data_IF_811570289851
#
_entry.id   IF_811570289851
#
_cell.length_a   1.000
_cell.length_b   1.000
_cell.length_c   1.000
_cell.angle_alpha   90.00
_cell.angle_beta   90.00
_cell.angle_gamma   90.00
#
_symmetry.space_group_name_H-M   'P 1'
#
loop_
_entity.id
_entity.type
_entity.pdbx_description
1 polymer ?
#
# COMPACT_ATOMS: atom_id res chain seq x y z
N UNK A 1 -10.94 16.03 -30.28
CA UNK A 1 -12.38 15.99 -30.49
C UNK A 1 -12.95 15.24 -28.63
N UNK A 2 -12.01 14.26 -28.52
CA UNK A 2 -12.48 13.43 -27.05
C UNK A 2 -11.78 14.63 -26.17
N UNK A 3 -12.80 14.76 -25.20
CA UNK A 3 -12.44 15.49 -23.31
C UNK A 3 -11.83 17.01 -24.04
N UNK A 4 -12.35 17.20 -25.51
CA UNK A 4 -11.33 18.79 -25.45
C UNK A 4 -12.63 20.10 -25.32
N UNK A 5 -12.64 20.51 -26.29
CA UNK A 5 -13.73 21.70 -26.46
C UNK A 5 -14.74 21.56 -25.91
N UNK A 6 -15.69 20.01 -26.35
CA UNK A 6 -16.68 19.91 -25.69
C UNK A 6 -16.70 20.00 -24.34
N UNK A 7 -15.66 19.30 -23.51
CA UNK A 7 -16.06 19.20 -21.73
C UNK A 7 -15.46 20.32 -21.57
N UNK A 8 -14.75 21.57 -22.14
CA UNK A 8 -14.56 22.83 -21.77
C UNK A 8 -16.36 23.71 -21.60
N UNK A 9 -16.82 23.35 -22.65
CA UNK A 9 -17.75 24.30 -23.22
C UNK A 9 -18.92 23.81 -21.86
N UNK A 10 -19.06 22.38 -22.17
CA UNK A 10 -19.61 21.71 -21.03
C UNK A 10 -19.48 22.28 -19.61
N UNK A 11 -18.05 22.48 -18.68
CA UNK A 11 -17.83 22.69 -17.39
C UNK A 11 -18.37 24.64 -17.41
N UNK A 12 -18.54 25.15 -18.05
CA UNK A 12 -18.37 26.49 -17.71
C UNK A 12 -19.79 26.89 -17.70
N UNK A 13 -20.69 26.04 -17.92
CA UNK A 13 -21.82 25.82 -17.52
C UNK A 13 -22.64 25.79 -16.08
N UNK A 14 -21.66 25.41 -15.46
CA UNK A 14 -22.01 24.28 -14.18
C UNK A 14 -21.52 25.52 -12.84
N UNK A 15 -22.76 25.27 -11.99
CA UNK A 15 -22.95 26.60 -10.73
C UNK A 15 -21.54 26.79 -10.06
N UNK A 16 -20.73 25.67 -10.19
CA UNK A 16 -19.36 25.57 -9.32
C UNK A 16 -18.42 25.80 -10.16
N UNK A 17 -17.43 26.54 -10.19
CA UNK A 17 -16.08 26.95 -10.89
C UNK A 17 -15.51 25.72 -10.87
N UNK A 18 -14.97 25.11 -12.27
CA UNK A 18 -14.50 24.24 -12.56
C UNK A 18 -13.50 24.73 -13.37
N UNK A 19 -12.24 24.37 -13.07
CA UNK A 19 -10.78 24.45 -13.94
C UNK A 19 -9.87 23.41 -14.87
N UNK A 20 -10.22 23.38 -16.36
CA UNK A 20 -9.26 22.31 -16.82
C UNK A 20 -8.17 22.77 -17.07
N UNK A 21 -6.68 21.78 -16.67
CA UNK A 21 -5.24 21.95 -16.72
C UNK A 21 -5.01 21.06 -17.79
N UNK A 22 -4.37 21.07 -19.02
CA UNK A 22 -4.08 19.92 -19.64
C UNK A 22 -2.63 20.22 -19.38
N UNK A 23 -2.10 18.66 -19.76
CA UNK A 23 -1.03 18.18 -19.37
C UNK A 23 -0.40 18.56 -21.37
N UNK A 24 0.52 18.90 -21.82
CA UNK A 24 1.09 18.77 -23.10
C UNK A 24 1.62 17.42 -23.49
N UNK A 25 2.40 16.28 -22.57
CA UNK A 25 2.98 15.15 -22.79
C UNK A 25 2.34 14.27 -21.62
N UNK A 26 1.46 12.62 -21.72
CA UNK A 26 1.45 12.05 -21.18
C UNK A 26 2.74 11.79 -19.92
N UNK A 27 2.40 12.58 -18.66
CA UNK A 27 3.04 12.74 -17.86
C UNK A 27 3.13 11.65 -16.69
N UNK A 28 1.94 10.98 -16.51
CA UNK A 28 1.10 10.21 -15.42
C UNK A 28 0.13 10.69 -14.00
N UNK A 29 -0.11 9.96 -13.31
CA UNK A 29 -1.30 10.57 -12.54
C UNK A 29 -0.08 11.21 -11.42
N UNK A 30 1.27 11.22 -11.27
CA UNK A 30 1.85 11.89 -9.71
C UNK A 30 1.76 13.01 -10.84
N UNK A 31 2.45 13.47 -11.72
CA UNK A 31 2.77 14.73 -12.28
C UNK A 31 1.55 15.26 -12.83
N UNK A 32 0.76 14.57 -13.12
CA UNK A 32 -0.82 15.50 -13.06
C UNK A 32 -1.43 15.98 -12.11
N UNK A 33 -1.30 14.93 -10.56
CA UNK A 33 -1.81 15.45 -9.33
C UNK A 33 -0.80 16.66 -8.74
N UNK A 34 0.20 16.63 -8.96
CA UNK A 34 1.31 17.52 -9.09
C UNK A 34 0.66 18.96 -9.95
N UNK A 35 0.45 18.84 -10.56
CA UNK A 35 0.10 20.00 -11.08
C UNK A 35 -0.92 20.67 -10.74
N UNK A 36 -2.09 19.26 -10.96
CA UNK A 36 -3.45 19.86 -9.96
C UNK A 36 -3.34 20.90 -8.70
N UNK A 37 -2.32 20.56 -7.79
CA UNK A 37 -1.90 20.63 -6.48
C UNK A 37 -1.41 22.09 -6.69
N UNK A 38 -0.49 22.19 -7.47
CA UNK A 38 0.19 23.74 -7.69
C UNK A 38 -0.74 25.07 -7.87
N UNK A 39 -2.25 24.34 -8.97
CA UNK A 39 -2.99 25.06 -9.70
C UNK A 39 -4.00 25.37 -8.64
N UNK A 40 -3.93 24.81 -7.73
CA UNK A 40 -4.68 24.90 -6.48
C UNK A 40 -4.92 25.96 -5.32
N UNK A 41 -5.88 26.78 -4.65
CA UNK A 41 -5.65 27.25 -3.65
C UNK A 41 -6.57 27.38 -2.30
N UNK A 42 -7.19 26.21 -2.32
CA UNK A 42 -7.65 25.95 -1.15
C UNK A 42 -6.75 25.51 -0.10
N UNK A 43 -7.12 25.81 1.11
CA UNK A 43 -6.11 25.46 2.82
C UNK A 43 -5.83 23.69 2.55
N UNK A 44 -7.40 23.00 1.91
CA UNK A 44 -6.58 21.65 2.24
C UNK A 44 -6.98 21.08 0.71
N UNK A 45 -6.13 20.05 0.01
CA UNK A 45 -6.49 19.85 -1.43
C UNK A 45 -7.01 18.20 -0.81
N UNK A 46 -7.89 17.95 -1.65
CA UNK A 46 -8.94 16.55 -1.96
C UNK A 46 -8.63 16.02 -2.90
N UNK A 47 -8.26 15.05 -2.90
CA UNK A 47 -7.81 14.39 -4.66
C UNK A 47 -8.65 13.16 -4.53
N UNK A 48 -9.12 13.16 -5.61
CA UNK A 48 -10.72 12.21 -6.68
C UNK A 48 -10.04 11.40 -7.52
N UNK A 49 -10.28 9.88 -7.65
CA UNK A 49 -9.92 10.06 -9.39
C UNK A 49 -11.60 9.88 -9.82
N UNK A 50 -11.17 10.58 -11.16
CA UNK A 50 -12.19 10.57 -11.91
C UNK A 50 -13.40 9.71 -12.44
N UNK A 51 -13.96 8.73 -11.57
CA UNK A 51 -15.03 7.96 -11.64
C UNK A 51 -15.30 7.50 -10.36
N UNK A 52 -15.65 8.59 -9.60
CA UNK A 52 -15.92 8.47 -8.14
C UNK A 52 -17.66 9.20 -8.18
N UNK A 53 -18.31 8.69 -6.86
CA UNK A 53 -19.64 9.34 -6.00
C UNK A 53 -19.59 9.49 -5.30
N UNK A 54 -19.53 10.43 -4.87
CA UNK A 54 -19.29 10.90 -3.36
C UNK A 54 -20.73 11.19 -2.34
N UNK A 55 -20.71 10.32 -1.27
CA UNK A 55 -22.41 10.65 -0.43
C UNK A 55 -22.28 12.00 0.22
N UNK A 56 -23.64 11.62 0.99
CA UNK A 56 -23.95 13.23 1.26
C UNK A 56 -23.27 13.31 2.52
N UNK A 57 -22.74 14.41 2.95
CA UNK A 57 -21.85 14.94 4.06
C UNK A 57 -20.08 13.97 4.08
N UNK A 58 -19.68 13.61 2.78
CA UNK A 58 -18.81 12.68 3.09
C UNK A 58 -17.55 13.78 3.20
N UNK A 59 -17.51 15.48 2.87
CA UNK A 59 -16.54 16.20 2.68
C UNK A 59 -16.35 16.49 4.47
N UNK A 60 -17.10 16.96 4.87
CA UNK A 60 -17.29 17.70 6.13
C UNK A 60 -16.02 16.81 7.37
N UNK A 61 -16.41 15.63 7.48
CA UNK A 61 -15.72 14.77 8.59
C UNK A 61 -14.24 15.16 8.16
N UNK A 62 -13.84 15.09 7.06
CA UNK A 62 -12.86 14.86 6.50
C UNK A 62 -11.86 16.30 6.50
N UNK A 63 -12.28 17.60 6.45
CA UNK A 63 -11.92 18.46 6.39
C UNK A 63 -11.78 18.82 8.39
N UNK A 64 -12.80 18.21 9.08
CA UNK A 64 -12.53 18.17 10.94
C UNK A 64 -11.62 17.92 11.45
N UNK A 65 -11.15 16.98 10.33
CA UNK A 65 -10.36 16.04 10.84
C UNK A 65 -8.87 16.26 11.11
N UNK A 66 -8.97 17.25 9.18
CA UNK A 66 -7.16 18.12 9.21
C UNK A 66 -7.64 19.46 9.70
N UNK A 67 -8.50 19.80 10.15
CA UNK A 67 -8.41 20.91 11.35
C UNK A 67 -8.00 20.95 12.49
N UNK A 68 -8.55 19.88 13.39
CA UNK A 68 -7.95 19.28 14.51
C UNK A 68 -6.54 18.94 14.66
N UNK A 69 -6.36 18.50 13.29
CA UNK A 69 -4.74 18.11 13.33
C UNK A 69 -4.46 18.12 11.54
N UNK A 70 -3.19 19.10 11.60
CA UNK A 70 -2.84 19.90 10.22
C UNK A 70 -2.13 18.61 9.76
N UNK A 71 -1.17 18.07 10.64
CA UNK A 71 -0.47 16.78 10.00
C UNK A 71 -1.22 15.36 9.65
N UNK A 72 -2.58 15.50 10.00
CA UNK A 72 -3.25 14.31 9.61
C UNK A 72 -4.09 14.75 8.24
N UNK A 73 -3.25 12.95 7.41
CA UNK A 73 -3.66 13.04 5.98
C UNK A 73 -4.63 12.19 5.93
N UNK A 74 -5.89 12.23 5.93
CA UNK A 74 -7.26 11.52 5.89
C UNK A 74 -7.81 10.90 4.88
N UNK A 75 -8.46 9.92 4.64
CA UNK A 75 -8.98 9.38 3.55
C UNK A 75 -10.53 8.79 3.98
N UNK A 76 -11.37 8.71 3.01
CA UNK A 76 -12.91 8.84 3.02
C UNK A 76 -12.80 6.95 2.80
N UNK A 77 -14.18 6.24 3.68
CA UNK A 77 -13.98 4.68 3.40
C UNK A 77 -14.20 4.89 1.96
N UNK A 78 -13.58 3.68 0.94
CA UNK A 78 -13.73 3.47 -0.33
C UNK A 78 -14.77 2.77 -0.65
N UNK A 79 -16.17 3.12 -1.29
CA UNK A 79 -16.82 1.89 -1.69
C UNK A 79 -17.19 1.78 -2.83
N UNK A 80 -17.18 0.37 -3.15
CA UNK A 80 -17.46 -0.15 -4.38
C UNK A 80 -18.66 0.13 -5.38
N UNK A 81 -18.13 0.60 -6.84
CA UNK A 81 -19.47 0.79 -7.48
C UNK A 81 -19.17 -0.66 -8.59
N UNK A 82 -19.49 -1.38 -8.92
CA UNK A 82 -19.60 -2.02 -9.90
C UNK A 82 -19.47 -1.60 -11.25
N UNK A 83 -18.18 -2.29 -12.09
CA UNK A 83 -17.99 -1.76 -13.22
C UNK A 83 -18.51 -2.38 -14.65
N UNK A 84 -19.53 -3.19 -13.88
CA UNK A 84 -20.48 -3.93 -15.10
C UNK A 84 -22.06 -3.44 -14.48
N UNK A 85 -23.01 -3.09 -13.45
CA UNK A 85 -24.05 -2.73 -12.95
C UNK A 85 -24.14 -1.31 -12.83
N UNK A 86 -23.08 -0.84 -12.48
CA UNK A 86 -23.27 0.54 -11.74
C UNK A 86 -23.88 0.46 -9.80
N UNK A 87 -23.87 -0.78 -9.91
CA UNK A 87 -24.47 -0.76 -7.83
C UNK A 87 -23.42 -0.07 -7.06
N UNK A 88 -24.04 0.60 -6.07
CA UNK A 88 -23.25 1.09 -5.26
C UNK A 88 -23.10 0.07 -4.07
N UNK A 89 -22.03 -0.49 -3.47
CA UNK A 89 -21.88 -1.53 -2.44
C UNK A 89 -20.84 -0.30 -0.84
N UNK A 90 -21.77 -0.41 -0.31
CA UNK A 90 -20.90 -0.08 0.79
C UNK A 90 -19.58 -0.26 1.31
N UNK A 91 -18.52 0.08 1.66
CA UNK A 91 -17.80 -0.79 1.98
C UNK A 91 -17.39 -0.28 2.88
N UNK A 92 -16.46 -1.26 4.23
CA UNK A 92 -16.39 -1.80 5.64
C UNK A 92 -15.32 -0.89 6.21
N UNK A 93 -16.03 -0.50 7.46
CA UNK A 93 -14.99 0.45 8.34
C UNK A 93 -14.34 -0.34 9.18
N UNK A 94 -14.36 -1.36 8.71
CA UNK A 94 -13.30 -2.64 9.81
C UNK A 94 -12.26 -2.82 8.53
N UNK A 95 -11.97 -2.27 7.89
CA UNK A 95 -10.79 -2.49 6.72
C UNK A 95 -10.00 -1.48 6.81
N UNK A 96 -8.68 -1.82 6.73
CA UNK A 96 -7.72 -0.49 7.08
C UNK A 96 -6.85 -1.38 5.98
N UNK A 97 -5.82 -0.20 5.22
CA UNK A 97 -4.95 -0.02 4.05
C UNK A 97 -3.24 -0.40 4.60
N UNK A 98 -2.68 -1.45 4.30
CA UNK A 98 -1.87 -2.22 4.38
C UNK A 98 -0.76 -2.17 3.21
N UNK A 99 0.18 -3.22 3.39
CA UNK A 99 1.16 -3.52 2.48
C UNK A 99 1.72 -5.05 2.61
N UNK A 100 1.96 -5.52 1.60
CA UNK A 100 3.01 -6.68 1.58
C UNK A 100 4.30 -6.60 1.34
N UNK A 101 5.29 -7.38 1.58
CA UNK A 101 6.66 -7.52 1.07
C UNK A 101 7.06 -7.72 -0.17
N UNK A 102 6.04 -7.84 -1.47
CA UNK A 102 6.29 -7.36 -2.50
C UNK A 102 5.71 -6.19 -3.15
N UNK A 103 5.76 -4.33 -2.06
CA UNK A 103 4.88 -3.55 -1.67
C UNK A 103 3.57 -3.32 -2.94
N UNK A 104 3.12 -4.32 -2.74
CA UNK A 104 1.36 -4.34 -3.28
C UNK A 104 0.67 -3.64 -2.24
N UNK A 105 -0.19 -2.77 -2.13
CA UNK A 105 -1.29 -2.61 -1.25
C UNK A 105 -2.08 -3.21 -1.18
N UNK A 106 -2.28 -3.59 0.13
CA UNK A 106 -3.56 -4.58 0.63
C UNK A 106 -4.31 -4.09 1.40
N UNK A 107 -5.73 -4.76 1.64
CA UNK A 107 -6.81 -4.17 2.62
C UNK A 107 -6.90 -5.24 3.52
N UNK A 108 -6.57 -4.91 4.82
CA UNK A 108 -6.86 -6.19 5.93
C UNK A 108 -8.16 -5.93 6.48
N UNK A 109 -7.90 -6.18 7.62
CA UNK A 109 -8.77 -6.46 9.11
C UNK A 109 -8.58 -5.51 10.13
N UNK A 110 -9.53 -4.73 10.54
CA UNK A 110 -8.81 -3.55 11.34
C UNK A 110 -8.42 -4.57 12.67
N UNK A 111 -6.99 -4.51 13.55
CA UNK A 111 -6.57 -5.46 14.34
C UNK A 111 -6.84 -5.00 15.96
N UNK A 112 -7.01 -6.11 16.31
CA UNK A 112 -8.12 -5.29 17.69
C UNK A 112 -6.90 -4.15 18.46
N UNK A 113 -5.72 -4.16 18.69
CA UNK A 113 -5.01 -2.53 19.41
C UNK A 113 -5.99 -1.72 18.54
N UNK A 114 -6.53 -1.11 17.63
CA UNK A 114 -6.89 -0.31 17.13
C UNK A 114 -8.31 0.12 17.61
N UNK A 115 -9.18 -1.16 17.51
CA UNK A 115 -10.50 -1.17 17.87
C UNK A 115 -10.42 -1.20 19.74
N UNK A 116 -9.38 -1.32 20.24
CA UNK A 116 -9.27 -1.13 21.97
C UNK A 116 -9.04 0.31 22.38
N UNK A 117 -8.48 1.08 20.88
CA UNK A 117 -8.00 2.53 20.79
C UNK A 117 -9.33 3.50 20.77
N UNK A 118 -10.35 2.50 19.72
CA UNK A 118 -11.43 3.39 19.64
C UNK A 118 -12.74 3.09 20.98
N UNK A 119 -12.26 1.99 21.50
CA UNK A 119 -12.70 1.92 22.63
C UNK A 119 -14.39 1.90 22.22
N UNK A 120 -14.85 0.71 21.05
CA UNK A 120 -15.80 0.78 20.87
C UNK A 120 -16.68 2.06 20.32
N UNK A 121 -16.29 2.81 20.35
CA UNK A 121 -16.47 4.01 18.78
C UNK A 121 -16.12 3.90 17.93
N UNK A 122 -17.15 3.79 17.07
CA UNK A 122 -17.14 3.29 15.54
C UNK A 122 -16.75 4.83 14.60
N UNK A 123 -17.05 6.13 15.06
CA UNK A 123 -17.05 7.25 14.50
C UNK A 123 -15.47 7.88 14.59
N UNK A 124 -14.64 7.02 15.49
CA UNK A 124 -13.51 7.11 15.64
C UNK A 124 -12.54 7.14 14.08
N UNK A 125 -12.11 8.31 13.71
CA UNK A 125 -11.05 7.58 12.20
C UNK A 125 -10.38 6.12 12.45
N UNK A 126 -10.13 5.28 11.77
CA UNK A 126 -9.25 4.26 11.86
C UNK A 126 -8.19 4.63 11.47
N UNK A 127 -6.74 4.53 12.02
CA UNK A 127 -5.05 4.76 11.95
C UNK A 127 -5.11 3.75 10.81
N UNK A 128 -4.44 4.39 9.33
CA UNK A 128 -3.70 3.28 8.63
C UNK A 128 -2.91 3.36 7.96
N UNK A 129 -1.93 2.32 8.08
CA UNK A 129 -0.29 2.14 7.59
C UNK A 129 0.02 2.76 6.33
N UNK A 130 -0.77 2.51 5.63
CA UNK A 130 -0.84 3.03 4.29
C UNK A 130 -2.27 3.18 3.37
N UNK A 131 -2.30 3.96 2.33
CA UNK A 131 -3.83 4.36 1.72
C UNK A 131 -3.97 3.72 0.60
N UNK A 132 -4.87 3.39 -0.44
CA UNK A 132 -5.03 3.01 -1.39
C UNK A 132 -4.45 4.08 -2.47
N UNK A 133 -5.05 5.72 -2.14
CA UNK A 133 -3.99 6.55 -2.90
C UNK A 133 -4.71 7.26 -3.82
N UNK A 134 -5.77 6.50 -4.41
CA UNK A 134 -6.77 7.31 -5.12
C UNK A 134 -7.32 8.23 -4.41
N UNK A 135 -7.81 8.67 -3.17
CA UNK A 135 -8.67 8.98 -2.42
C UNK A 135 -8.31 9.65 -1.35
N UNK A 136 -7.94 11.00 -0.95
CA UNK A 136 -7.95 11.65 0.47
C UNK A 136 -7.89 12.82 -0.12
N UNK A 137 -7.92 13.49 1.23
CA UNK A 137 -7.69 14.97 2.17
C UNK A 137 -6.51 15.27 2.60
N UNK A 138 -5.65 16.63 2.53
CA UNK A 138 -4.29 17.25 2.94
C UNK A 138 -4.38 18.48 3.30
N UNK A 139 -4.00 18.65 4.38
CA UNK A 139 -3.36 20.65 4.58
C UNK A 139 -2.42 20.87 3.52
N UNK A 140 -2.85 21.93 2.14
CA UNK A 140 -1.77 21.65 1.05
C UNK A 140 -0.56 22.52 1.66
N UNK A 141 -0.21 22.94 3.26
CA UNK A 141 0.86 23.55 3.16
C UNK A 141 2.10 22.21 4.18
N UNK A 142 1.39 21.95 4.70
CA UNK A 142 1.54 20.26 5.09
C UNK A 142 2.03 19.36 4.10
N UNK A 143 1.11 19.15 2.51
CA UNK A 143 1.70 18.63 1.35
C UNK A 143 2.91 19.12 0.60
N UNK A 144 2.96 20.61 0.93
CA UNK A 144 4.26 21.16 0.40
C UNK A 144 5.83 21.13 1.57
N UNK A 145 5.19 21.27 2.58
CA UNK A 145 6.24 20.58 3.44
C UNK A 145 6.71 19.53 3.43
N UNK A 146 6.06 18.04 3.56
CA UNK A 146 6.82 17.05 3.03
C UNK A 146 7.12 17.02 1.94
N UNK A 147 7.00 17.64 0.84
CA UNK A 147 7.70 17.83 -0.40
C UNK A 147 6.88 16.96 -1.63
N UNK A 148 5.70 17.00 -1.42
CA UNK A 148 4.57 16.52 -2.51
C UNK A 148 4.68 15.44 -2.87
N UNK A 149 4.59 15.18 -4.00
CA UNK A 149 4.50 13.40 -4.85
C UNK A 149 6.19 13.62 -5.29
N UNK A 150 7.32 12.50 -5.04
CA UNK A 150 8.43 12.04 -5.91
C UNK A 150 8.00 12.11 -6.99
N UNK A 151 8.72 13.32 -7.66
CA UNK A 151 8.18 13.74 -9.55
C UNK A 151 9.11 12.39 -9.92
N UNK A 152 9.75 11.90 -9.93
CA UNK A 152 10.97 10.87 -10.36
C UNK A 152 9.94 9.86 -10.43
N UNK A 153 8.83 9.49 -10.17
CA UNK A 153 8.06 8.45 -9.77
C UNK A 153 6.89 8.32 -11.57
N UNK A 154 6.91 7.58 -12.07
CA UNK A 154 6.48 7.10 -13.68
C UNK A 154 4.97 6.74 -13.91
N UNK A 155 3.75 7.15 -14.49
CA UNK A 155 2.25 6.48 -14.79
C UNK A 155 1.27 6.41 -13.75
N UNK A 156 2.00 5.03 -12.49
CA UNK A 156 1.44 4.84 -11.66
C UNK A 156 2.20 3.66 -10.94
N UNK A 157 1.50 3.60 -9.50
CA UNK A 157 2.06 2.87 -8.63
C UNK A 157 3.29 3.08 -8.17
N UNK A 158 3.21 2.65 -6.95
CA UNK A 158 4.00 3.12 -5.81
C UNK A 158 4.13 4.32 -4.84
N UNK A 159 3.48 5.11 -5.41
CA UNK A 159 3.15 6.25 -4.70
C UNK A 159 2.45 6.42 -3.70
N UNK A 160 1.31 5.68 -3.88
CA UNK A 160 0.59 5.80 -2.62
C UNK A 160 1.67 5.19 -1.48
N UNK A 161 1.77 4.08 -1.39
CA UNK A 161 3.14 3.35 -0.35
C UNK A 161 3.95 4.63 -0.01
N UNK A 162 5.04 4.87 -1.27
CA UNK A 162 5.75 6.40 -0.39
C UNK A 162 4.94 7.48 -0.02
N UNK A 163 3.93 7.95 0.21
CA UNK A 163 3.54 8.99 0.30
C UNK A 163 3.06 8.44 2.12
N UNK A 164 2.40 7.01 1.60
CA UNK A 164 2.23 6.61 3.15
C UNK A 164 3.22 6.24 4.38
N UNK A 165 4.62 5.81 3.68
CA UNK A 165 5.47 5.80 4.54
C UNK A 165 6.45 6.92 5.20
N UNK A 166 6.15 7.83 3.72
CA UNK A 166 7.09 9.33 4.26
C UNK A 166 5.97 9.84 5.67
N UNK A 167 4.83 9.84 5.89
CA UNK A 167 3.71 10.51 6.20
C UNK A 167 4.00 10.23 7.76
N UNK A 168 3.96 9.21 8.07
CA UNK A 168 4.23 8.18 9.45
C UNK A 168 5.59 8.78 10.00
N UNK A 169 6.82 8.30 8.82
CA UNK A 169 8.02 8.37 9.60
C UNK A 169 8.54 9.90 9.45
N UNK A 170 8.30 10.85 9.29
CA UNK A 170 7.85 12.47 9.19
C UNK A 170 6.84 13.04 10.53
N UNK A 171 6.17 12.21 11.11
CA UNK A 171 5.31 12.69 12.53
C UNK A 171 4.05 13.24 11.76
N UNK A 172 3.37 12.99 10.94
CA UNK A 172 2.23 12.80 10.49
C UNK A 172 1.69 11.53 11.01
N UNK A 173 -0.05 11.61 10.53
CA UNK A 173 -0.66 10.47 10.70
C UNK A 173 -1.85 10.46 9.36
N UNK A 174 -1.66 8.69 9.12
CA UNK A 174 -2.42 8.45 8.14
C UNK A 174 -3.95 7.93 8.48
N UNK A 175 -4.96 8.28 8.58
CA UNK A 175 -6.51 7.28 9.17
C UNK A 175 -7.33 7.73 7.73
N UNK A 176 -8.50 6.99 7.84
CA UNK A 176 -9.60 6.86 7.58
C UNK A 176 -10.56 6.94 8.14
N UNK A 177 -11.15 8.24 7.53
CA UNK A 177 -12.41 9.00 8.50
C UNK A 177 -13.35 7.85 8.05
N UNK A 178 -14.44 7.40 9.23
CA UNK A 178 -15.51 6.53 8.75
C UNK A 178 -16.69 6.86 8.52
N UNK A 179 -17.24 8.12 9.29
CA UNK A 179 -18.25 9.09 8.41
C UNK A 179 -18.04 9.37 7.10
N UNK A 180 -16.81 9.29 6.48
CA UNK A 180 -16.79 9.74 4.83
C UNK A 180 -16.66 8.08 4.02
N UNK A 181 -17.61 8.58 3.30
CA UNK A 181 -18.09 7.54 2.19
C UNK A 181 -17.34 8.06 0.74
N UNK A 182 -17.31 7.34 -0.34
CA UNK A 182 -17.09 7.72 -1.15
C UNK A 182 -16.90 6.48 -2.05
N UNK A 183 -17.79 6.08 -2.95
CA UNK A 183 -17.95 5.16 -4.23
C UNK A 183 -16.64 5.29 -5.19
N UNK A 184 -16.02 4.61 -5.68
CA UNK A 184 -14.99 4.23 -6.80
C UNK A 184 -15.36 3.16 -7.71
N UNK A 185 -15.20 3.20 -8.74
CA UNK A 185 -15.81 2.43 -9.98
C UNK A 185 -14.69 0.97 -10.07
N UNK A 186 -14.45 0.08 -9.84
CA UNK A 186 -13.29 -0.67 -9.47
C UNK A 186 -13.33 -1.94 -10.54
N UNK A 187 -12.12 -1.43 -11.31
CA UNK A 187 -12.44 -2.13 -13.08
C UNK A 187 -11.38 -3.24 -12.61
N UNK A 188 -11.92 -4.48 -13.46
CA UNK A 188 -10.93 -5.68 -13.60
C UNK A 188 -9.30 -6.03 -14.38
N UNK A 189 -9.03 -4.57 -14.65
CA UNK A 189 -7.98 -4.59 -15.79
C UNK A 189 -7.90 -3.10 -16.16
N UNK A 190 -6.81 -2.57 -16.39
CA UNK A 190 -5.89 -0.99 -16.29
C UNK A 190 -6.45 -0.70 -17.64
N UNK A 191 -7.00 -0.09 -17.71
CA UNK A 191 -7.63 0.64 -19.07
C UNK A 191 -6.41 1.65 -20.02
N UNK A 192 -5.31 1.37 -19.92
CA UNK A 192 -3.90 2.36 -19.99
C UNK A 192 -2.83 1.56 -20.58
N UNK A 193 -2.15 2.30 -21.26
CA UNK A 193 -0.84 1.41 -21.44
C UNK A 193 0.08 2.23 -20.85
N UNK A 194 1.46 1.76 -20.81
CA UNK A 194 2.63 1.47 -19.92
C UNK A 194 3.46 1.82 -20.86
N UNK A 195 3.82 2.95 -21.14
CA UNK A 195 5.47 3.60 -21.87
C UNK A 195 6.29 2.40 -20.98
N UNK A 196 7.18 1.67 -21.97
CA UNK A 196 8.49 0.43 -21.58
C UNK A 196 7.59 -0.61 -20.20
N UNK A 197 6.81 -0.83 -20.63
CA UNK A 197 5.77 -2.12 -19.37
C UNK A 197 5.54 -1.61 -18.20
N UNK A 198 4.05 -2.21 -18.16
CA UNK A 198 3.88 -2.58 -16.22
C UNK A 198 5.08 -2.72 -15.46
N UNK A 199 5.73 -3.63 -15.86
CA UNK A 199 6.23 -4.23 -14.79
C UNK A 199 8.29 -2.84 -15.10
N UNK A 200 8.61 -2.99 -15.95
CA UNK A 200 9.61 -1.91 -15.79
C UNK A 200 8.84 -0.43 -14.65
N UNK A 201 7.86 0.18 -15.35
CA UNK A 201 7.23 1.29 -14.35
C UNK A 201 6.98 0.85 -12.94
N UNK A 202 6.37 0.20 -12.65
CA UNK A 202 6.06 -0.02 -11.38
C UNK A 202 7.50 -0.49 -10.32
N UNK A 203 8.81 -1.46 -11.10
CA UNK A 203 9.70 -2.28 -10.33
C UNK A 203 10.69 -0.47 -9.94
N UNK A 204 10.64 0.42 -11.03
CA UNK A 204 10.91 1.55 -10.54
C UNK A 204 10.77 2.68 -9.80
N UNK A 205 8.89 2.17 -9.14
CA UNK A 205 8.57 3.68 -8.61
C UNK A 205 8.69 2.92 -7.24
N UNK A 206 8.57 1.59 -7.11
CA UNK A 206 8.81 0.70 -5.72
C UNK A 206 10.34 0.65 -5.75
N UNK A 207 10.92 0.40 -6.07
CA UNK A 207 12.96 1.16 -5.87
C UNK A 207 13.55 2.39 -5.74
N UNK A 208 12.28 3.29 -5.97
CA UNK A 208 12.66 4.20 -5.49
C UNK A 208 11.96 4.58 -4.46
N UNK A 209 10.83 4.34 -4.14
CA UNK A 209 10.39 4.05 -2.66
C UNK A 209 11.34 3.34 -1.34
N UNK A 210 11.60 2.39 -2.09
CA UNK A 210 12.29 1.19 -0.90
C UNK A 210 14.02 1.68 -0.56
N UNK A 211 14.66 2.50 -2.18
CA UNK A 211 15.93 3.39 -1.48
C UNK A 211 15.74 4.39 -0.64
N UNK A 212 14.49 5.01 -0.64
CA UNK A 212 14.30 6.17 0.45
C UNK A 212 14.16 5.56 1.91
N UNK A 213 12.78 4.85 1.93
CA UNK A 213 11.72 4.91 3.00
C UNK A 213 11.89 3.54 3.63
N UNK A 214 12.89 2.39 3.27
CA UNK A 214 12.77 1.24 3.79
C UNK A 214 14.06 0.69 4.45
N UNK A 215 15.05 1.88 4.90
CA UNK A 215 16.06 1.59 5.03
C UNK A 215 16.85 -0.09 4.90
N UNK A 216 17.34 -0.53 5.77
CA UNK A 216 17.58 -2.07 5.71
C UNK A 216 16.69 -3.18 4.83
N UNK A 217 15.53 -2.71 5.29
CA UNK A 217 14.15 -3.12 4.97
C UNK A 217 14.16 -3.66 3.59
N UNK A 218 14.73 -2.53 2.57
CA UNK A 218 14.79 -2.65 1.06
C UNK A 218 15.65 -4.26 0.95
N UNK A 219 16.30 -4.84 1.07
CA UNK A 219 16.96 -6.09 1.10
C UNK A 219 16.07 -7.24 0.98
N UNK A 220 14.85 -6.88 2.11
CA UNK A 220 13.91 -8.28 2.17
C UNK A 220 12.66 -8.18 0.75
N UNK A 221 12.32 -6.75 0.68
CA UNK A 221 11.72 -6.89 -0.87
C UNK A 221 12.30 -7.24 -2.17
N UNK A 222 14.02 -6.64 -2.24
CA UNK A 222 14.85 -7.09 -3.21
C UNK A 222 14.69 -8.75 -3.80
N UNK A 223 14.82 -9.80 -2.48
CA UNK A 223 14.67 -10.95 -2.53
C UNK A 223 13.89 -11.60 -2.75
N UNK A 224 12.48 -11.05 -2.37
CA UNK A 224 11.30 -11.53 -2.95
C UNK A 224 10.97 -11.01 -4.16
N UNK A 225 11.89 -10.02 -4.76
CA UNK A 225 11.06 -9.04 -5.93
C UNK A 225 12.55 -8.87 -6.65
N UNK A 226 13.27 -9.99 -7.01
CA UNK A 226 14.87 -9.87 -8.06
C UNK A 226 14.95 -9.11 -9.18
N UNK A 227 13.32 -9.14 -9.71
CA UNK A 227 13.46 -8.02 -11.25
C UNK A 227 13.40 -6.76 -11.02
N UNK A 228 13.81 -6.14 -9.84
CA UNK A 228 13.18 -4.54 -9.42
C UNK A 228 15.22 -4.16 -9.32
N UNK A 229 16.03 -5.16 -9.00
CA UNK A 229 17.41 -4.66 -9.18
C UNK A 229 18.00 -4.49 -10.36
N UNK A 230 17.15 -5.15 -11.53
CA UNK A 230 17.82 -4.71 -12.89
C UNK A 230 17.29 -3.66 -13.53
N UNK A 231 16.13 -2.46 -12.58
CA UNK A 231 15.97 -1.37 -13.45
C UNK A 231 16.42 -0.29 -12.67
N UNK A 232 16.97 0.71 -13.50
CA UNK A 232 17.73 1.88 -13.42
C UNK A 232 16.26 2.28 -12.33
N UNK A 233 16.08 3.23 -11.36
CA UNK A 233 15.33 4.25 -10.60
C UNK A 233 15.43 5.58 -10.48
N UNK A 234 16.89 5.98 -11.18
CA UNK A 234 17.53 7.72 -11.36
C UNK A 234 17.56 8.10 -9.98
N UNK A 235 17.84 9.33 -9.88
CA UNK A 235 18.38 9.98 -9.07
C UNK A 235 16.84 10.15 -7.90
N UNK A 236 17.85 9.74 -6.80
CA UNK A 236 16.84 10.34 -5.28
C UNK A 236 17.32 11.11 -4.45
N UNK A 237 18.76 11.81 -4.40
CA UNK A 237 19.31 12.65 -4.00
C UNK A 237 18.39 13.40 -3.32
N UNK A 238 17.51 14.42 -3.48
CA UNK A 238 16.81 14.87 -3.15
C UNK A 238 15.49 14.48 -1.83
N UNK A 239 15.24 13.27 -2.74
CA UNK A 239 14.23 12.64 -1.73
C UNK A 239 14.49 12.40 0.00
N UNK A 240 16.25 11.72 -0.43
CA UNK A 240 17.17 11.42 0.68
C UNK A 240 17.33 12.12 1.15
N UNK A 241 17.20 13.71 1.64
CA UNK A 241 17.90 14.55 1.69
C UNK A 241 16.65 15.43 2.75
N UNK A 242 15.27 15.33 1.88
CA UNK A 242 14.09 15.85 2.61
C UNK A 242 13.56 14.56 3.46
N UNK A 243 14.26 12.94 3.21
CA UNK A 243 14.44 12.29 4.39
C UNK A 243 14.89 12.36 5.78
N UNK A 244 16.34 13.06 5.20
CA UNK A 244 17.37 13.05 6.63
C UNK A 244 16.80 14.96 7.25
N UNK A 245 16.15 15.55 6.48
CA UNK A 245 15.30 16.42 7.41
C UNK A 245 14.07 16.58 7.96
N UNK A 246 13.44 15.35 7.65
CA UNK A 246 11.73 15.00 8.20
C UNK A 246 11.98 14.45 9.33
N UNK A 247 12.75 13.58 9.17
CA UNK A 247 13.02 12.30 9.59
C UNK A 247 12.66 12.75 11.42
N UNK A 248 11.57 12.43 12.19
CA UNK A 248 11.16 13.39 13.36
C UNK A 248 10.90 12.01 14.30
N UNK A 249 10.54 10.70 13.96
CA UNK A 249 9.72 10.57 14.99
C UNK A 249 9.91 8.66 15.12
N UNK A 250 10.00 8.02 13.97
CA UNK A 250 9.03 6.76 13.44
C UNK A 250 10.09 6.16 12.81
N UNK A 251 10.85 4.84 12.97
CA UNK A 251 11.59 4.41 11.76
C UNK A 251 10.90 3.24 10.84
N UNK A 252 11.40 2.87 10.03
CA UNK A 252 10.77 1.28 9.15
C UNK A 252 10.39 0.28 10.22
N UNK A 253 11.01 -0.02 10.70
CA UNK A 253 10.89 -1.67 12.14
C UNK A 253 9.32 -0.82 12.63
N UNK A 254 9.30 0.57 13.16
CA UNK A 254 8.16 0.88 13.63
C UNK A 254 6.81 0.59 12.54
N UNK A 255 6.98 1.14 11.14
CA UNK A 255 5.97 1.10 10.35
C UNK A 255 5.26 -0.51 10.20
N UNK A 256 6.81 -2.01 10.11
CA UNK A 256 6.18 -2.73 9.71
C UNK A 256 5.56 -3.74 11.07
N UNK A 257 6.01 -3.08 12.45
CA UNK A 257 4.74 -3.34 13.57
C UNK A 257 3.40 -3.01 13.45
N UNK A 258 3.70 -1.44 12.71
CA UNK A 258 1.93 -1.04 12.64
C UNK A 258 1.22 -1.77 11.54
N UNK A 259 2.24 -1.79 10.44
CA UNK A 259 1.40 -2.55 9.54
C UNK A 259 0.98 -4.49 9.96
N UNK A 260 1.50 -5.01 11.27
CA UNK A 260 1.39 -6.29 11.06
C UNK A 260 2.59 -7.49 10.79
N UNK A 261 3.37 -7.06 9.79
CA UNK A 261 4.55 -7.36 9.06
C UNK A 261 5.59 -7.85 9.71
N UNK A 262 5.43 -7.00 11.37
CA UNK A 262 6.10 -7.42 12.33
C UNK A 262 5.63 -7.66 13.82
N UNK A 263 5.92 -8.70 14.69
CA UNK A 263 5.59 -8.65 15.65
C UNK A 263 6.75 -8.40 16.72
N UNK A 264 6.13 -7.66 18.04
CA UNK A 264 7.15 -7.57 18.94
C UNK A 264 7.24 -8.66 19.70
N UNK A 265 8.58 -9.12 19.82
CA UNK A 265 9.03 -10.05 20.93
C UNK A 265 9.24 -9.46 22.16
N UNK A 266 8.69 -10.00 23.74
CA UNK A 266 9.17 -9.81 24.32
C UNK A 266 10.69 -9.60 24.78
N UNK A 267 11.16 -8.74 25.30
CA UNK A 267 13.24 -8.80 24.92
C UNK A 267 13.82 -7.23 24.04
N UNK A 268 12.98 -7.01 23.81
CA UNK A 268 13.23 -5.85 22.62
C UNK A 268 14.10 -5.97 21.41
N UNK A 269 14.52 -7.60 21.31
CA UNK A 269 15.09 -8.14 20.22
C UNK A 269 13.90 -8.34 18.89
N UNK A 270 13.68 -7.74 17.65
CA UNK A 270 12.96 -7.78 16.95
C UNK A 270 13.36 -9.38 16.30
N UNK A 271 11.78 -9.79 15.87
CA UNK A 271 11.80 -11.26 15.62
C UNK A 271 12.75 -11.29 14.13
N UNK A 272 14.20 -11.90 13.83
CA UNK A 272 14.54 -12.26 12.81
C UNK A 272 13.54 -12.90 12.25
N UNK A 273 13.27 -12.17 11.29
CA UNK A 273 12.09 -12.71 10.13
C UNK A 273 13.40 -13.32 9.12
N UNK A 274 13.63 -14.91 9.60
CA UNK A 274 14.15 -15.42 8.50
C UNK A 274 13.99 -15.99 6.87
N UNK A 275 14.12 -14.90 6.22
CA UNK A 275 14.11 -15.15 4.80
C UNK A 275 14.83 -16.84 4.61
N UNK A 276 14.36 -17.40 4.27
CA UNK A 276 14.81 -18.61 4.29
C UNK A 276 14.37 -18.93 2.47
N UNK A 277 15.26 -19.91 2.38
CA UNK A 277 15.52 -20.78 1.17
C UNK A 277 15.54 -22.13 1.72
N UNK A 278 13.55 -23.07 1.58
CA UNK A 278 13.77 -23.80 2.49
C UNK A 278 14.30 -25.57 1.51
N UNK A 279 15.05 -25.98 1.56
CA UNK A 279 15.80 -27.10 0.95
C UNK A 279 15.74 -28.11 1.54
N UNK A 280 15.23 -29.32 0.36
CA UNK A 280 14.92 -30.85 0.76
C UNK A 280 16.82 -31.36 0.70
N UNK A 281 17.30 -31.60 1.75
CA UNK A 281 18.51 -32.22 1.80
C UNK A 281 18.94 -33.52 0.20
N UNK A 282 18.01 -34.80 0.53
CA UNK A 282 17.80 -35.62 -0.26
C UNK A 282 17.87 -35.10 -1.54
N UNK A 283 16.68 -34.56 -1.99
CA UNK A 283 16.60 -34.34 -3.47
C UNK A 283 17.34 -33.34 -3.65
N UNK A 284 18.04 -32.22 -3.16
CA UNK A 284 18.10 -30.82 -4.08
C UNK A 284 17.23 -30.13 -4.36
N UNK A 285 16.10 -30.12 -3.81
CA UNK A 285 14.88 -29.51 -4.39
C UNK A 285 14.57 -28.44 -3.79
N UNK A 286 13.92 -27.62 -3.79
CA UNK A 286 13.41 -26.41 -3.02
C UNK A 286 12.18 -26.45 -2.60
N UNK A 287 11.40 -25.74 -1.46
CA UNK A 287 9.95 -25.71 -1.15
C UNK A 287 9.86 -24.61 -2.90
N UNK A 288 8.72 -24.21 -3.53
CA UNK A 288 8.40 -23.59 -4.26
C UNK A 288 6.88 -23.09 -4.30
N UNK A 289 6.57 -22.12 -4.04
CA UNK A 289 4.79 -21.59 -3.95
C UNK A 289 4.41 -21.37 -5.72
N UNK A 290 5.18 -22.15 -6.75
CA UNK A 290 5.18 -21.92 -8.05
C UNK A 290 4.55 -20.93 -8.49
N UNK A 291 4.19 -19.69 -7.92
CA UNK A 291 3.56 -18.56 -8.17
C UNK A 291 1.54 -18.64 -8.19
N UNK A 292 1.41 -19.82 -6.95
CA UNK A 292 0.11 -20.43 -6.99
C UNK A 292 -0.49 -19.01 -5.86
N UNK A 293 -1.62 -19.31 -5.90
CA UNK A 293 -2.80 -18.62 -5.15
C UNK A 293 -3.05 -19.31 -3.74
N UNK A 294 -3.81 -18.51 -3.22
CA UNK A 294 -4.34 -19.33 -2.09
C UNK A 294 -5.57 -20.23 -2.12
N UNK A 295 -5.57 -21.18 -1.14
CA UNK A 295 -5.88 -22.99 -1.12
C UNK A 295 -5.46 -23.68 -2.53
N UNK A 296 -4.02 -22.85 -2.92
CA UNK A 296 -3.15 -24.33 -3.35
C UNK A 296 -2.16 -24.84 -2.90
N UNK A 297 -1.74 -25.71 -3.47
CA UNK A 297 -0.57 -26.54 -2.77
C UNK A 297 0.81 -26.05 -3.02
N UNK A 298 1.48 -26.22 -2.04
CA UNK A 298 3.06 -25.54 -2.65
C UNK A 298 3.62 -26.83 -3.33
N UNK A 299 4.86 -26.84 -3.95
CA UNK A 299 5.57 -27.43 -4.47
C UNK A 299 6.76 -27.57 -4.49
N UNK A 300 7.45 -28.44 -5.02
CA UNK A 300 9.14 -28.43 -5.03
C UNK A 300 10.05 -28.33 -6.29
N UNK A 301 10.81 -27.61 -6.16
CA UNK A 301 11.13 -27.34 -7.70
C UNK A 301 12.92 -27.09 -7.88
N UNK A 302 14.04 -26.86 -8.42
CA UNK A 302 14.72 -26.92 -8.39
C UNK A 302 15.39 -25.82 -7.52
N UNK A 303 16.54 -25.78 -6.88
CA UNK A 303 16.96 -24.96 -6.24
C UNK A 303 17.67 -23.83 -6.96
N UNK A 304 16.99 -22.69 -7.53
CA UNK A 304 17.57 -21.36 -8.01
C UNK A 304 18.34 -20.20 -7.38
N UNK A 305 18.11 -20.35 -6.20
CA UNK A 305 18.72 -19.09 -5.30
C UNK A 305 18.63 -17.54 -5.92
N UNK A 306 17.64 -17.15 -6.64
CA UNK A 306 16.93 -16.05 -6.80
C UNK A 306 16.45 -15.63 -6.64
N UNK A 307 15.90 -16.03 -5.12
CA UNK A 307 14.54 -15.39 -4.43
C UNK A 307 13.45 -16.32 -5.35
N UNK A 308 12.36 -14.44 -4.75
CA UNK A 308 10.86 -14.85 -5.29
C UNK A 308 10.14 -15.84 -5.13
N UNK A 309 10.01 -16.69 -5.92
CA UNK A 309 8.60 -17.99 -5.59
C UNK A 309 9.61 -19.49 -4.18
N UNK A 310 10.82 -18.91 -4.01
CA UNK A 310 11.40 -19.98 -2.82
C UNK A 310 11.95 -19.38 -1.74
N UNK A 311 11.22 -17.90 -1.90
CA UNK A 311 11.32 -17.26 -0.34
C UNK A 311 10.53 -17.50 0.61
N UNK A 312 10.65 -17.81 1.57
CA UNK A 312 9.83 -17.81 2.53
C UNK A 312 10.13 -17.27 3.96
N UNK A 313 9.15 -16.82 4.98
CA UNK A 313 9.68 -16.12 6.01
C UNK A 313 9.26 -17.26 7.44
N UNK A 314 10.03 -17.26 8.25
CA UNK A 314 9.58 -18.02 9.57
C UNK A 314 9.87 -17.11 10.44
N UNK A 315 8.24 -17.03 11.17
CA UNK A 315 8.20 -15.75 12.08
C UNK A 315 8.19 -16.12 13.76
N UNK A 316 7.98 -15.68 14.26
CA UNK A 316 8.30 -15.91 16.21
C UNK A 316 7.41 -16.74 16.33
N UNK A 317 5.79 -16.31 15.66
CA UNK A 317 4.72 -17.04 16.05
C UNK A 317 5.09 -18.32 15.58
N UNK A 318 5.96 -18.54 14.99
CA UNK A 318 6.51 -20.35 14.38
C UNK A 318 5.56 -20.95 13.34
N UNK A 319 5.06 -19.90 12.22
CA UNK A 319 4.57 -19.55 11.38
C UNK A 319 5.27 -19.88 9.60
N UNK A 320 5.24 -20.44 8.92
CA UNK A 320 5.69 -20.11 7.70
C UNK A 320 5.36 -19.65 6.34
N UNK A 321 5.83 -18.56 6.65
CA UNK A 321 5.18 -17.54 5.16
C UNK A 321 5.36 -17.57 3.64
N UNK A 322 4.96 -17.07 2.51
CA UNK A 322 4.84 -16.94 1.29
C UNK A 322 4.17 -15.15 1.20
N UNK A 323 4.01 -14.29 1.12
CA UNK A 323 3.44 -13.45 1.00
C UNK A 323 2.76 -12.61 2.37
N UNK A 324 1.54 -12.79 1.70
CA UNK A 324 0.39 -13.02 3.01
C UNK A 324 -0.15 -14.42 3.51
N UNK A 325 0.20 -15.54 2.62
CA UNK A 325 -0.34 -16.68 3.06
C UNK A 325 0.75 -17.86 3.73
N UNK A 326 0.30 -18.90 4.89
CA UNK A 326 0.63 -19.75 5.58
C UNK A 326 0.87 -20.75 5.38
N UNK A 327 1.66 -21.15 5.58
CA UNK A 327 1.53 -23.04 5.05
C UNK A 327 0.68 -23.57 6.15
N UNK A 328 -0.12 -24.26 5.62
CA UNK A 328 -1.07 -25.23 6.40
C UNK A 328 -1.18 -26.65 6.14
N UNK A 329 -1.11 -27.25 7.34
CA UNK A 329 -2.14 -28.86 7.17
C UNK A 329 -3.16 -28.96 7.44
N UNK A 330 -4.43 -29.07 7.08
CA UNK A 330 -5.28 -28.62 7.34
C UNK A 330 -6.30 -30.31 7.55
N UNK A 331 -5.26 -31.16 6.93
CA UNK A 331 -5.96 -32.58 7.40
C UNK A 331 -4.47 -33.53 7.26
N UNK A 332 -4.39 -34.75 8.62
CA UNK A 332 -4.11 -35.50 9.24
C UNK A 332 -3.14 -36.08 7.67
N UNK A 333 -2.23 -36.37 7.28
CA UNK A 333 -1.82 -37.31 5.96
C UNK A 333 -2.12 -35.99 4.93
N UNK A 334 -2.72 -34.75 4.74
CA UNK A 334 -3.06 -34.00 3.57
C UNK A 334 -1.96 -33.48 3.67
N UNK A 335 -1.82 -32.53 2.07
CA UNK A 335 -0.59 -32.05 1.21
C UNK A 335 -0.54 -30.81 2.27
N UNK A 336 0.50 -30.15 2.09
CA UNK A 336 0.87 -28.87 2.72
C UNK A 336 -0.01 -27.61 1.79
N UNK A 337 -0.83 -26.83 2.51
CA UNK A 337 -1.29 -25.79 1.46
C UNK A 337 -1.10 -24.14 1.74
N UNK A 338 -1.18 -23.34 1.01
CA UNK A 338 -0.86 -21.88 1.36
C UNK A 338 -2.75 -21.34 1.71
N UNK A 339 -2.81 -21.18 2.96
CA UNK A 339 -4.10 -20.22 3.43
C UNK A 339 -3.58 -19.10 4.14
N UNK A 340 -4.41 -18.40 3.96
CA UNK A 340 -4.49 -16.95 4.89
C UNK A 340 -4.05 -17.45 6.44
N UNK A 341 -2.87 -16.34 6.80
CA UNK A 341 -2.38 -16.62 8.31
C UNK A 341 -3.44 -16.41 9.29
N UNK A 342 -3.85 -17.40 9.98
CA UNK A 342 -5.24 -16.80 11.21
C UNK A 342 -4.56 -16.68 12.86
N UNK A 343 -3.22 -17.03 12.80
CA UNK A 343 -2.43 -16.67 13.94
C UNK A 343 -2.61 -17.38 15.30
N UNK A 344 -4.01 -18.50 14.79
CA UNK A 344 -4.29 -19.59 16.01
C UNK A 344 -3.61 -20.56 16.01
N UNK A 345 -2.27 -20.64 15.60
CA UNK A 345 -1.29 -21.70 15.87
C UNK A 345 -1.93 -23.12 15.33
N UNK A 346 -1.92 -24.20 15.37
CA UNK A 346 -2.58 -25.49 15.14
C UNK A 346 -2.09 -26.16 13.93
N UNK A 347 -2.28 -25.97 12.91
CA UNK A 347 -2.34 -26.53 11.53
C UNK A 347 -1.73 -25.48 10.73
N UNK A 348 -1.27 -24.72 11.50
CA UNK A 348 0.00 -23.26 10.82
C UNK A 348 1.04 -23.23 11.76
N UNK A 349 1.09 -24.16 12.66
CA UNK A 349 1.78 -24.12 13.71
C UNK A 349 3.44 -25.11 13.34
N UNK A 350 4.53 -24.69 13.01
CA UNK A 350 5.55 -25.49 12.22
C UNK A 350 7.09 -24.93 13.56
N UNK A 351 7.10 -26.48 13.93
CA UNK A 351 8.56 -26.40 14.77
C UNK A 351 9.87 -26.79 13.65
N UNK A 352 10.87 -25.79 13.21
CA UNK A 352 12.04 -26.10 13.11
C UNK A 352 12.88 -26.39 14.16
N UNK A 353 13.14 -28.02 13.65
CA UNK A 353 14.34 -28.39 14.86
C UNK A 353 15.87 -28.64 13.82
N UNK A 354 17.13 -28.01 14.48
CA UNK A 354 18.30 -27.66 13.57
C UNK A 354 19.65 -28.84 14.44
N UNK A 355 18.80 -29.83 15.31
CA UNK A 355 19.83 -30.84 15.47
C UNK A 355 19.99 -31.74 13.93
#
# INVERSE_FOLDING_TARGET
>A
EFLKASLENYVKKLEVSIKILRMEQRSGLIRARLRGAAASTGQVITFLDAHCECTLGWLEPLLARIKEDRKAVVCPIIDVISDDTFEYMAGSDMTYGGFNWKLNFRWYPVPQREMDRRKGDRTLPVRTPTMAGGLFSIDRSYFEEIGTYDAGMDIWGGENLEMSFRIWQCGGSLEIVTCSHVGHVFRKATPYTFPGGTGHVINKNNRRLAEVWMDEFKDFFYIISPGVEEVDYGDVSIRNALQGIWRQLQDFPWMLMFNGLLSPIPGGIFSPLFLLQIRNVETNQCLDNMGRKENEKVGFFNCHGMGGNQVFSYTAEKEIRTDDLCLDVSRLNGPVLMLKCHHLRGNQLWEYDAE
#
